data_IF_732200092113
#
_entry.id   IF_732200092113
#
_cell.length_a   1.000
_cell.length_b   1.000
_cell.length_c   1.000
_cell.angle_alpha   90.00
_cell.angle_beta   90.00
_cell.angle_gamma   90.00
#
_symmetry.space_group_name_H-M   'P 1'
#
loop_
_entity.id
_entity.type
_entity.pdbx_description
1 polymer ?
#
# COMPACT_ATOMS: atom_id res chain seq x y z
N UNK A 1 -23.73 -21.55 -8.43
CA UNK A 1 -24.08 -22.31 -7.65
C UNK A 1 -24.69 -21.26 -6.46
N UNK A 2 -25.65 -20.96 -5.74
CA UNK A 2 -25.68 -20.13 -4.42
C UNK A 2 -24.41 -19.62 -3.80
N UNK A 3 -24.16 -18.74 -3.21
CA UNK A 3 -22.72 -18.06 -2.75
C UNK A 3 -23.11 -18.56 -1.65
N UNK A 4 -22.04 -19.20 -0.51
CA UNK A 4 -22.08 -19.61 0.66
C UNK A 4 -21.36 -18.03 1.78
N UNK A 5 -22.40 -17.27 2.22
CA UNK A 5 -22.09 -15.89 2.00
C UNK A 5 -21.30 -16.15 3.96
N UNK A 6 -21.49 -17.36 4.45
CA UNK A 6 -21.13 -17.61 5.72
C UNK A 6 -19.71 -18.02 5.49
N UNK A 7 -19.11 -19.16 4.42
CA UNK A 7 -17.98 -19.69 4.03
C UNK A 7 -17.09 -17.80 3.46
N UNK A 8 -17.43 -17.30 2.56
CA UNK A 8 -17.08 -15.96 2.46
C UNK A 8 -17.23 -15.18 3.35
N UNK A 9 -17.94 -14.77 4.35
CA UNK A 9 -17.53 -14.00 5.50
C UNK A 9 -16.14 -14.11 6.11
N UNK A 10 -15.86 -15.41 6.66
CA UNK A 10 -14.72 -16.10 6.60
C UNK A 10 -13.57 -15.57 6.20
N UNK A 11 -13.50 -16.06 5.14
CA UNK A 11 -12.46 -15.58 4.16
C UNK A 11 -12.28 -14.05 4.17
N UNK A 12 -13.22 -13.16 4.27
CA UNK A 12 -13.19 -11.64 4.32
C UNK A 12 -12.53 -10.86 6.16
N UNK A 13 -12.56 -12.04 6.70
CA UNK A 13 -11.69 -11.84 8.19
C UNK A 13 -10.42 -10.71 7.96
N UNK A 14 -10.13 -9.86 9.00
CA UNK A 14 -10.74 -9.27 9.75
C UNK A 14 -11.59 -8.16 9.13
N UNK A 15 -11.48 -8.37 7.70
CA UNK A 15 -12.61 -7.09 7.06
C UNK A 15 -14.16 -7.37 7.54
N UNK A 16 -14.74 -6.27 8.05
CA UNK A 16 -16.41 -6.00 8.32
C UNK A 16 -16.99 -6.96 7.57
N UNK A 17 -17.38 -6.57 6.65
CA UNK A 17 -18.32 -6.94 5.21
C UNK A 17 -17.96 -6.83 3.53
N UNK A 18 -18.31 -7.03 3.06
CA UNK A 18 -17.81 -7.35 1.39
C UNK A 18 -17.83 -6.03 1.00
N UNK A 19 -19.23 -5.16 1.51
CA UNK A 19 -19.21 -3.77 1.05
C UNK A 19 -18.15 -2.61 1.29
N UNK A 20 -17.51 -3.00 2.73
CA UNK A 20 -16.69 -2.04 3.13
C UNK A 20 -14.67 -2.34 2.37
N UNK A 21 -14.86 -3.67 2.43
CA UNK A 21 -13.54 -4.07 1.23
C UNK A 21 -14.16 -3.57 -0.05
N UNK A 22 -14.98 -3.75 -0.81
CA UNK A 22 -14.98 -3.11 -2.26
C UNK A 22 -14.96 -1.21 -1.92
N UNK A 23 -15.65 -0.48 -1.11
CA UNK A 23 -15.64 1.03 -0.49
C UNK A 23 -14.23 1.90 -0.71
N UNK A 24 -13.30 1.09 0.24
CA UNK A 24 -12.09 1.14 0.15
C UNK A 24 -11.04 1.09 -0.80
N UNK A 25 -11.52 -0.04 -1.53
CA UNK A 25 -10.28 0.04 -2.79
C UNK A 25 -11.21 0.89 -3.77
N UNK A 26 -12.45 1.06 -4.24
CA UNK A 26 -13.11 2.18 -4.78
C UNK A 26 -12.23 3.81 -4.32
N UNK A 27 -12.70 3.84 -3.13
CA UNK A 27 -11.84 5.48 -2.80
C UNK A 27 -10.59 4.98 -3.26
N UNK A 28 -10.05 4.54 -2.51
CA UNK A 28 -8.56 4.39 -3.76
C UNK A 28 -8.15 4.62 -4.54
N UNK A 29 -8.72 3.87 -5.34
CA UNK A 29 -9.15 4.01 -6.90
C UNK A 29 -9.62 5.19 -7.45
N UNK A 30 -10.28 6.38 -6.92
CA UNK A 30 -10.39 7.62 -6.90
C UNK A 30 -9.51 8.32 -7.63
N UNK A 31 -8.25 8.36 -6.93
CA UNK A 31 -7.32 8.98 -7.59
C UNK A 31 -6.70 8.33 -8.21
N UNK A 32 -6.48 9.28 -9.42
CA UNK A 32 -5.76 9.19 -10.48
C UNK A 32 -4.41 8.04 -10.68
N UNK A 33 -3.20 8.37 -9.87
CA UNK A 33 -2.29 7.78 -9.49
C UNK A 33 -2.21 7.05 -8.97
N UNK A 34 -3.21 6.11 -8.24
CA UNK A 34 -3.48 5.32 -7.77
C UNK A 34 -3.79 4.22 -9.19
N UNK A 35 -4.49 4.63 -10.14
CA UNK A 35 -5.54 4.01 -11.28
C UNK A 35 -3.90 3.68 -12.37
N UNK A 36 -3.43 4.48 -12.54
CA UNK A 36 -2.52 4.86 -13.21
C UNK A 36 -1.16 3.58 -12.88
N UNK A 37 -0.99 3.17 -12.00
CA UNK A 37 0.51 2.45 -11.33
C UNK A 37 0.00 1.23 -10.36
N UNK A 38 -1.37 0.86 -10.13
CA UNK A 38 -1.68 -0.15 -9.18
C UNK A 38 -2.94 -0.90 -9.62
N UNK A 39 -3.67 -0.44 -11.03
CA UNK A 39 -4.06 -1.30 -11.74
C UNK A 39 -3.53 -2.04 -12.94
N UNK A 40 -2.89 -3.31 -12.28
CA UNK A 40 -1.94 -4.15 -12.25
C UNK A 40 -3.16 -5.56 -13.27
N UNK A 41 -2.67 -5.87 -14.48
CA UNK A 41 -3.03 -7.01 -15.11
C UNK A 41 -2.86 -8.00 -14.29
N UNK A 42 -4.17 -9.28 -14.86
CA UNK A 42 -4.04 -10.54 -13.74
C UNK A 42 -2.41 -10.88 -13.91
N UNK A 43 -2.16 -11.21 -15.03
CA UNK A 43 -0.63 -11.90 -15.03
C UNK A 43 0.74 -10.83 -14.18
N UNK A 44 0.76 -9.73 -13.95
CA UNK A 44 1.25 -8.61 -13.43
C UNK A 44 1.13 -9.01 -11.96
N UNK A 45 -0.62 -9.00 -11.73
CA UNK A 45 -0.53 -9.02 -10.01
C UNK A 45 -0.15 -10.17 -9.71
N UNK A 46 -0.40 -11.38 -10.52
CA UNK A 46 0.17 -12.80 -10.39
C UNK A 46 1.77 -12.56 -9.52
N UNK A 47 2.75 -11.97 -10.75
CA UNK A 47 4.16 -11.55 -10.42
C UNK A 47 4.38 -11.13 -9.14
N UNK A 48 3.45 -10.25 -9.11
CA UNK A 48 3.50 -9.14 -7.93
C UNK A 48 3.25 -9.40 -6.62
N UNK A 49 2.33 -10.80 -6.36
CA UNK A 49 2.10 -11.60 -5.49
C UNK A 49 3.27 -12.30 -5.20
N UNK A 50 3.76 -12.90 -6.14
CA UNK A 50 5.08 -14.04 -5.70
C UNK A 50 6.06 -13.21 -5.77
N UNK A 51 6.50 -12.29 -5.52
CA UNK A 51 7.34 -11.17 -5.07
C UNK A 51 6.89 -10.57 -4.17
N UNK A 52 6.35 -10.30 -3.38
CA UNK A 52 5.27 -9.62 -2.84
C UNK A 52 5.53 -10.67 -1.29
N UNK A 53 4.93 -11.96 -1.11
CA UNK A 53 4.79 -13.16 -0.09
C UNK A 53 5.84 -14.42 -0.40
N UNK A 54 6.55 -14.04 -1.68
CA UNK A 54 7.15 -15.41 -1.69
C UNK A 54 8.88 -14.72 -1.31
N UNK A 55 9.01 -13.59 -1.18
CA UNK A 55 10.07 -13.16 -0.53
C UNK A 55 10.65 -13.51 0.88
N UNK A 56 9.46 -13.85 1.66
CA UNK A 56 9.32 -14.07 3.05
C UNK A 56 10.51 -15.61 3.55
N UNK A 57 11.67 -15.53 3.71
CA UNK A 57 12.85 -16.30 4.06
C UNK A 57 12.03 -17.32 5.15
N UNK A 58 11.23 -17.02 5.98
CA UNK A 58 10.20 -18.02 6.89
C UNK A 58 9.15 -18.97 6.45
N UNK A 59 9.18 -18.25 5.00
CA UNK A 59 7.77 -19.21 4.24
C UNK A 59 6.33 -18.90 4.61
N UNK A 60 6.40 -18.17 5.99
CA UNK A 60 5.03 -17.78 6.45
C UNK A 60 3.65 -17.57 5.54
N UNK A 61 4.15 -16.94 4.55
CA UNK A 61 2.87 -17.30 3.42
C UNK A 61 3.01 -17.65 2.29
N UNK A 62 3.39 -18.58 2.34
CA UNK A 62 3.49 -20.05 1.41
C UNK A 62 2.46 -20.62 0.72
N UNK A 63 1.12 -20.61 2.06
CA UNK A 63 0.38 -21.29 1.78
C UNK A 63 -0.69 -20.19 0.99
N UNK A 64 -0.57 -18.89 1.83
CA UNK A 64 -1.63 -18.08 1.16
C UNK A 64 -1.38 -17.38 -0.45
N UNK A 65 0.16 -17.61 -0.59
CA UNK A 65 0.90 -17.26 -1.69
C UNK A 65 0.56 -18.60 -2.93
N UNK A 66 0.27 -19.60 -2.47
CA UNK A 66 -0.28 -20.61 -3.37
C UNK A 66 -1.82 -20.64 -3.43
N UNK A 67 -2.38 -19.97 -2.86
CA UNK A 67 -4.24 -19.75 -2.62
C UNK A 67 -4.20 -18.78 -3.60
N UNK A 68 -3.68 -17.39 -3.38
CA UNK A 68 -3.70 -16.45 -4.10
C UNK A 68 -3.74 -16.64 -5.59
N UNK A 69 -2.40 -17.35 -5.85
CA UNK A 69 -1.98 -17.82 -7.43
C UNK A 69 -2.81 -18.63 -7.99
N UNK A 70 -3.56 -19.55 -7.60
CA UNK A 70 -4.08 -20.08 -7.65
C UNK A 70 -6.02 -19.60 -8.29
N UNK A 71 -6.09 -18.67 -7.28
CA UNK A 71 -7.49 -17.82 -7.76
C UNK A 71 -6.93 -17.02 -8.93
N UNK A 72 -6.18 -15.97 -8.42
CA UNK A 72 -5.38 -15.09 -9.79
C UNK A 72 -5.86 -15.79 -11.28
N UNK A 73 -4.88 -17.47 -11.49
CA UNK A 73 -4.99 -17.91 -12.55
C UNK A 73 -6.59 -18.67 -13.19
N UNK A 74 -7.49 -18.55 -11.81
CA UNK A 74 -8.89 -18.90 -12.58
C UNK A 74 -9.76 -17.87 -12.90
N UNK A 75 -9.34 -16.68 -11.69
CA UNK A 75 -10.00 -14.98 -12.19
C UNK A 75 -9.63 -15.00 -14.22
N UNK A 76 -8.03 -15.13 -14.29
CA UNK A 76 -7.79 -15.21 -15.64
C UNK A 76 -8.52 -15.65 -16.77
N UNK A 77 -8.52 -17.13 -16.34
CA UNK A 77 -9.40 -18.15 -17.16
C UNK A 77 -10.96 -17.47 -17.38
N UNK A 78 -11.91 -17.37 -16.28
CA UNK A 78 -12.50 -16.48 -16.56
C UNK A 78 -12.64 -14.95 -17.24
N UNK A 79 -11.83 -14.85 -17.80
CA UNK A 79 -11.61 -13.50 -18.92
C UNK A 79 -11.62 -12.02 -17.94
N UNK A 80 -11.00 -11.95 -16.92
CA UNK A 80 -10.87 -11.10 -15.70
C UNK A 80 -9.36 -10.64 -16.46
N UNK A 81 -9.48 -8.86 -16.88
CA UNK A 81 -7.91 -8.75 -17.39
C UNK A 81 -7.30 -8.20 -16.68
N UNK A 82 -7.52 -7.33 -15.59
CA UNK A 82 -7.54 -6.48 -14.40
C UNK A 82 -8.05 -6.20 -13.08
N UNK A 83 -7.38 -5.27 -12.17
CA UNK A 83 -8.16 -5.09 -10.94
C UNK A 83 -8.95 -4.07 -11.40
N UNK A 84 -9.31 -3.53 -12.08
CA UNK A 84 -10.55 -2.56 -12.23
C UNK A 84 -11.90 -3.15 -13.04
N UNK A 85 -10.89 -4.03 -14.02
CA UNK A 85 -12.50 -5.27 -14.32
C UNK A 85 -12.68 -5.58 -13.30
N UNK A 86 -11.48 -6.97 -12.30
CA UNK A 86 -12.64 -7.71 -11.31
C UNK A 86 -13.58 -6.82 -10.11
N UNK A 87 -12.95 -5.30 -9.76
CA UNK A 87 -13.56 -5.03 -9.21
C UNK A 87 -15.32 -4.59 -9.51
N UNK A 88 -15.40 -3.93 -10.78
CA UNK A 88 -16.40 -4.06 -11.85
C UNK A 88 -17.46 -4.96 -11.61
N UNK A 89 -16.40 -6.04 -11.95
CA UNK A 89 -17.40 -7.56 -12.40
C UNK A 89 -18.38 -7.59 -10.48
N UNK A 90 -17.58 -7.37 -9.72
CA UNK A 90 -17.99 -8.21 -8.47
C UNK A 90 -18.00 -6.76 -7.36
N UNK A 91 -18.69 -5.73 -8.37
CA UNK A 91 -19.10 -4.22 -7.11
C UNK A 91 -20.33 -4.52 -6.41
N UNK A 92 -21.21 -5.21 -6.35
CA UNK A 92 -22.09 -5.46 -5.54
C UNK A 92 -22.22 -7.26 -5.05
N UNK A 93 -22.95 -7.48 -4.21
CA UNK A 93 -23.37 -8.84 -4.17
C UNK A 93 -24.13 -9.54 -4.87
N UNK A 94 -24.59 -9.26 -5.91
CA UNK A 94 -25.59 -9.58 -7.02
C UNK A 94 -24.69 -10.15 -8.17
N UNK A 95 -23.72 -8.79 -8.02
CA UNK A 95 -22.85 -8.69 -9.32
C UNK A 95 -21.37 -9.73 -8.93
N UNK A 96 -20.95 -10.38 -7.94
CA UNK A 96 -20.43 -11.22 -7.75
C UNK A 96 -21.17 -12.38 -7.76
N UNK A 97 -22.29 -12.96 -7.23
CA UNK A 97 -23.22 -14.02 -7.75
C UNK A 97 -23.64 -13.86 -8.94
N UNK A 98 -23.57 -13.44 -9.73
CA UNK A 98 -23.64 -13.63 -10.68
C UNK A 98 -22.29 -13.73 -11.65
N UNK A 99 -21.39 -13.43 -11.02
CA UNK A 99 -19.90 -13.79 -11.62
C UNK A 99 -19.71 -15.21 -11.53
N UNK A 100 -19.63 -15.20 -10.03
CA UNK A 100 -19.32 -17.00 -9.76
C UNK A 100 -20.49 -17.89 -10.19
N UNK A 101 -21.74 -17.47 -11.06
CA UNK A 101 -22.70 -18.24 -11.24
C UNK A 101 -21.71 -18.91 -12.93
N UNK A 102 -21.37 -17.35 -14.00
CA UNK A 102 -21.42 -17.50 -14.54
C UNK A 102 -19.18 -17.85 -15.37
N UNK A 103 -18.74 -18.51 -14.36
CA UNK A 103 -17.56 -19.11 -14.18
C UNK A 103 -17.31 -19.60 -13.15
N UNK A 104 -15.91 -20.63 -12.89
CA UNK A 104 -15.28 -21.55 -12.22
C UNK A 104 -14.99 -21.16 -11.13
N UNK A 105 -15.45 -19.81 -10.78
CA UNK A 105 -14.34 -19.11 -9.52
C UNK A 105 -15.10 -18.88 -8.78
N UNK A 106 -15.08 -19.82 -7.57
CA UNK A 106 -15.51 -19.70 -5.96
C UNK A 106 -15.71 -18.01 -5.14
N UNK A 107 -16.67 -17.79 -4.53
CA UNK A 107 -16.62 -16.37 -4.21
C UNK A 107 -15.21 -16.46 -3.11
N UNK A 108 -15.22 -17.45 -2.19
CA UNK A 108 -14.36 -17.10 -1.31
C UNK A 108 -12.63 -16.78 -2.04
N UNK A 109 -12.26 -17.29 -2.55
CA UNK A 109 -11.21 -17.14 -3.66
C UNK A 109 -11.57 -15.86 -4.27
N UNK A 110 -12.50 -15.30 -4.85
CA UNK A 110 -12.18 -14.07 -5.11
C UNK A 110 -12.31 -12.53 -4.16
N UNK A 111 -12.65 -13.13 -2.82
CA UNK A 111 -12.78 -12.25 -2.30
C UNK A 111 -11.71 -12.38 -1.33
N UNK A 112 -10.73 -13.26 -1.11
CA UNK A 112 -9.46 -13.62 -0.36
C UNK A 112 -8.22 -12.86 -1.77
N UNK A 113 -8.79 -12.53 -2.86
CA UNK A 113 -7.84 -11.95 -3.93
C UNK A 113 -8.20 -10.13 -3.57
N UNK A 114 -9.39 -9.84 -3.28
CA UNK A 114 -9.81 -8.47 -3.09
C UNK A 114 -9.02 -8.11 -1.66
N UNK A 115 -9.09 -9.16 -0.20
CA UNK A 115 -8.87 -8.68 0.21
C UNK A 115 -7.21 -8.61 0.22
N UNK A 116 -6.22 -9.33 -0.40
CA UNK A 116 -5.11 -9.16 -0.86
C UNK A 116 -4.46 -7.63 -1.14
N UNK A 117 -5.49 -7.14 -2.49
CA UNK A 117 -5.48 -6.17 -2.78
C UNK A 117 -5.10 -5.00 -1.99
N UNK A 118 -6.49 -5.13 -0.99
CA UNK A 118 -6.69 -3.85 -0.03
C UNK A 118 -5.37 -3.60 0.94
N UNK A 119 -5.04 -4.66 1.50
CA UNK A 119 -3.73 -4.94 2.51
C UNK A 119 -2.03 -4.99 1.76
N UNK A 120 -1.97 -5.28 1.04
CA UNK A 120 -1.03 -5.98 0.33
C UNK A 120 -0.33 -4.96 -1.15
N UNK A 121 -1.93 -4.40 -2.14
CA UNK A 121 -1.20 -3.96 -3.20
C UNK A 121 -1.93 -2.52 -3.39
N UNK A 122 -2.88 -2.19 -3.42
CA UNK A 122 -3.86 -1.36 -3.31
C UNK A 122 -3.32 -0.03 -2.18
N UNK A 123 -2.97 1.31 -2.26
CA UNK A 123 -2.68 1.88 -0.82
C UNK A 123 -3.62 2.59 -0.59
N UNK A 124 -3.91 2.41 0.82
CA UNK A 124 -5.08 2.41 1.62
C UNK A 124 -5.04 3.94 2.42
N UNK A 125 -6.15 4.93 2.17
CA UNK A 125 -6.04 6.05 2.89
C UNK A 125 -5.85 6.47 4.05
N UNK A 126 -4.86 6.63 4.54
CA UNK A 126 -4.42 7.24 6.06
C UNK A 126 -4.19 8.88 6.38
N UNK A 127 -4.95 8.87 7.57
CA UNK A 127 -4.72 10.42 7.93
C UNK A 127 -2.96 10.94 8.08
N UNK A 128 -2.71 12.10 7.72
CA UNK A 128 -1.12 12.72 7.72
C UNK A 128 -0.54 12.65 9.20
N UNK A 129 -1.75 12.96 10.17
CA UNK A 129 -1.87 12.62 11.68
C UNK A 129 -0.89 11.16 11.87
N UNK A 130 -1.74 10.16 11.21
CA UNK A 130 -1.26 9.03 11.88
C UNK A 130 0.39 8.15 11.08
N UNK A 131 0.70 8.91 10.58
CA UNK A 131 2.22 9.22 9.54
C UNK A 131 2.84 9.53 10.37
N UNK A 132 2.99 10.67 11.61
CA UNK A 132 3.95 11.16 12.22
C UNK A 132 4.34 10.59 13.43
N UNK A 133 5.00 11.15 14.24
CA UNK A 133 5.64 10.99 15.33
C UNK A 133 4.60 12.77 15.96
N UNK A 134 4.53 12.64 17.33
CA UNK A 134 4.12 13.53 18.45
C UNK A 134 5.02 14.30 18.15
N UNK A 135 5.31 15.36 16.89
CA UNK A 135 6.53 16.20 16.99
C UNK A 135 5.27 18.03 16.62
N UNK A 136 6.06 18.73 17.23
CA UNK A 136 4.79 19.69 17.22
C UNK A 136 4.87 20.87 16.23
N UNK A 137 6.27 20.81 15.34
CA UNK A 137 6.66 21.31 14.09
C UNK A 137 5.48 20.90 12.56
N UNK A 138 5.62 19.10 12.99
CA UNK A 138 5.22 18.69 12.20
C UNK A 138 3.49 18.82 11.85
N UNK A 139 3.06 18.40 13.30
CA UNK A 139 1.93 18.68 13.76
C UNK A 139 0.79 20.23 13.10
N UNK A 140 1.84 21.11 13.24
CA UNK A 140 1.33 22.51 12.59
C UNK A 140 1.59 22.26 11.13
N UNK A 141 2.35 21.90 10.95
CA UNK A 141 2.75 21.71 9.23
C UNK A 141 1.24 20.68 8.82
N UNK A 142 0.81 19.66 9.18
CA UNK A 142 -0.42 18.96 9.01
C UNK A 142 -1.59 20.06 8.88
N UNK A 143 -1.35 20.63 10.23
CA UNK A 143 -2.73 21.33 10.34
C UNK A 143 -2.95 22.62 9.11
N UNK A 144 -1.85 22.96 8.78
CA UNK A 144 -2.19 23.89 7.54
C UNK A 144 -2.66 23.21 6.25
N UNK A 145 -1.30 22.20 6.03
CA UNK A 145 -2.75 21.28 4.82
C UNK A 145 -3.39 21.01 5.28
N UNK A 146 -4.19 20.78 6.18
CA UNK A 146 -4.86 20.34 6.40
C UNK A 146 -6.49 21.01 5.84
N UNK A 147 -6.35 22.70 6.33
CA UNK A 147 -6.69 23.98 5.90
C UNK A 147 -7.04 23.72 4.52
N UNK A 148 -6.18 23.31 3.50
CA UNK A 148 -6.24 23.56 2.11
C UNK A 148 -6.87 22.36 1.56
N UNK A 149 -7.40 21.83 2.69
CA UNK A 149 -7.93 20.33 1.97
C UNK A 149 -7.51 19.13 2.25
N UNK A 150 -6.00 19.45 2.47
CA UNK A 150 -5.07 18.09 2.17
C UNK A 150 -4.37 17.10 3.49
N UNK A 151 -5.70 16.46 3.51
CA UNK A 151 -6.09 16.01 5.30
C UNK A 151 -5.07 14.38 5.33
N UNK A 152 -5.03 13.33 4.09
CA UNK A 152 -4.55 12.31 4.09
C UNK A 152 -3.15 11.78 2.65
N UNK A 153 -3.01 10.79 2.96
CA UNK A 153 -1.97 10.32 2.54
C UNK A 153 -1.90 10.72 0.79
N UNK A 154 -3.14 9.77 0.54
CA UNK A 154 -3.31 9.83 -1.14
C UNK A 154 -3.52 11.13 -1.30
N UNK A 155 -4.06 12.29 -0.97
CA UNK A 155 -4.36 13.48 -0.96
C UNK A 155 -2.95 14.13 -1.42
N UNK A 156 -2.27 13.92 -0.54
CA UNK A 156 -1.06 14.68 -0.86
C UNK A 156 -0.18 13.91 -1.40
N UNK A 157 0.15 12.96 -1.87
CA UNK A 157 0.47 11.99 -2.79
C UNK A 157 0.25 12.83 -4.21
N UNK A 158 -1.37 12.81 -4.55
CA UNK A 158 -2.04 13.04 -5.44
C UNK A 158 -1.34 14.83 -6.33
N UNK A 159 -1.21 15.93 -5.25
CA UNK A 159 -0.82 16.94 -5.34
C UNK A 159 0.85 17.41 -5.39
N UNK A 160 1.33 16.04 -4.63
CA UNK A 160 2.94 16.23 -4.83
C UNK A 160 3.68 15.60 -5.38
N UNK A 161 3.36 14.88 -6.19
CA UNK A 161 3.56 13.47 -7.28
C UNK A 161 5.03 13.71 -7.62
N UNK A 162 4.46 15.41 -8.40
CA UNK A 162 5.81 15.89 -9.12
C UNK A 162 6.85 17.05 -8.41
N UNK A 163 7.78 17.69 -9.14
CA UNK A 163 8.33 18.31 -8.43
C UNK A 163 7.81 19.92 -8.33
N UNK A 164 6.93 20.34 -9.22
CA UNK A 164 6.08 21.14 -9.33
C UNK A 164 4.53 21.36 -8.69
N UNK A 165 4.25 20.04 -8.27
CA UNK A 165 3.53 19.73 -7.44
C UNK A 165 3.81 20.10 -6.12
N UNK A 166 4.58 19.88 -5.39
CA UNK A 166 5.60 20.16 -4.47
C UNK A 166 5.77 21.25 -3.87
N UNK A 167 6.47 21.99 -4.97
CA UNK A 167 6.71 23.35 -5.38
C UNK A 167 5.27 24.44 -5.17
N UNK A 168 3.85 23.93 -5.68
CA UNK A 168 2.96 24.81 -5.66
C UNK A 168 2.24 24.26 -4.13
N UNK A 169 2.34 23.13 -3.59
CA UNK A 169 1.70 23.09 -2.05
C UNK A 169 3.08 23.85 -1.34
N UNK A 170 4.18 23.75 -1.36
CA UNK A 170 5.11 24.85 -0.23
C UNK A 170 4.39 26.15 -1.10
N UNK A 171 4.21 26.77 -2.32
CA UNK A 171 3.92 28.13 -1.86
C UNK A 171 2.42 28.65 -1.72
N UNK A 172 1.54 27.56 -1.25
CA UNK A 172 0.02 27.61 -1.30
C UNK A 172 -0.22 27.41 0.05
N UNK A 173 0.56 26.89 0.61
CA UNK A 173 0.48 26.48 1.76
C UNK A 173 1.24 27.26 3.12
N UNK A 174 2.86 28.34 2.83
CA UNK A 174 4.20 28.78 2.78
C UNK A 174 4.69 27.76 3.81
N UNK A 175 4.41 26.68 3.99
CA UNK A 175 5.54 25.63 4.33
C UNK A 175 6.94 25.17 3.51
N UNK A 176 7.93 25.59 4.60
CA UNK A 176 9.33 25.29 3.69
C UNK A 176 9.00 24.01 2.96
N UNK A 177 9.81 24.26 1.60
CA UNK A 177 9.93 22.89 0.61
C UNK A 177 10.12 21.69 1.43
N UNK A 178 11.43 21.80 2.25
CA UNK A 178 11.88 20.37 2.58
C UNK A 178 10.81 19.91 3.63
N UNK A 179 9.98 20.90 4.48
CA UNK A 179 8.49 20.01 4.87
C UNK A 179 7.79 19.31 4.03
N UNK A 180 7.63 20.25 2.84
CA UNK A 180 6.16 19.39 1.87
C UNK A 180 7.44 18.36 1.39
N UNK A 181 8.59 18.52 0.50
CA UNK A 181 9.37 17.05 0.40
C UNK A 181 9.47 15.88 1.57
N UNK A 182 9.52 16.32 2.71
CA UNK A 182 9.25 15.15 4.01
C UNK A 182 7.91 14.85 4.20
N UNK A 183 6.59 15.34 4.18
CA UNK A 183 5.72 14.99 4.47
C UNK A 183 5.39 14.10 3.45
N UNK A 184 5.42 14.37 1.56
CA UNK A 184 5.43 13.70 1.24
C UNK A 184 5.90 12.28 1.06
N UNK A 185 7.30 12.19 1.30
CA UNK A 185 7.86 11.10 1.21
C UNK A 185 7.49 9.87 2.35
N UNK A 186 7.18 10.49 3.88
CA UNK A 186 6.18 10.08 4.41
C UNK A 186 5.19 9.26 3.98
N UNK A 187 4.02 10.37 3.67
CA UNK A 187 2.81 9.60 2.47
C UNK A 187 3.35 8.49 1.51
N UNK A 188 4.35 8.65 0.91
CA UNK A 188 4.87 7.64 -0.06
C UNK A 188 5.49 6.19 0.57
N UNK A 189 6.07 6.68 1.52
CA UNK A 189 6.18 4.86 2.49
C UNK A 189 5.09 4.19 3.32
N UNK A 190 3.60 5.24 3.56
CA UNK A 190 2.84 4.36 3.73
C UNK A 190 2.11 3.73 2.64
N UNK A 191 2.41 3.42 1.70
CA UNK A 191 2.36 2.80 0.43
C UNK A 191 2.42 1.32 1.22
N UNK A 192 3.90 1.35 2.00
CA UNK A 192 4.17 -0.18 1.65
C UNK A 192 3.33 -1.03 2.69
N UNK A 193 2.87 -2.36 2.80
CA UNK A 193 2.36 -3.00 3.62
C UNK A 193 3.10 -2.96 5.12
N UNK A 194 1.71 -2.85 6.21
CA UNK A 194 2.22 -2.28 7.30
C UNK A 194 2.95 -1.52 8.23
N UNK A 195 3.91 -0.44 7.01
CA UNK A 195 3.96 0.85 7.26
C UNK A 195 3.38 1.56 7.88
N UNK A 196 3.66 1.84 9.82
CA UNK A 196 3.64 2.32 11.13
C UNK A 196 3.75 3.79 10.87
N UNK A 197 3.78 4.54 11.96
CA UNK A 197 4.15 6.15 12.13
C UNK A 197 5.71 5.59 12.22
N UNK A 198 5.98 4.59 13.02
CA UNK A 198 7.37 4.02 14.14
C UNK A 198 8.17 3.89 13.21
N UNK A 199 7.75 2.79 12.26
CA UNK A 199 8.24 1.91 11.19
C UNK A 199 8.54 3.49 10.22
N UNK A 200 7.88 4.00 9.72
CA UNK A 200 8.26 5.29 8.60
C UNK A 200 9.53 6.23 9.20
N UNK A 201 9.30 6.58 10.62
CA UNK A 201 9.91 7.33 11.81
C UNK A 201 11.21 6.62 11.39
N UNK A 202 11.60 5.24 11.62
CA UNK A 202 12.91 4.76 11.93
C UNK A 202 13.39 4.62 10.72
N UNK A 203 12.88 4.43 9.48
CA UNK A 203 13.77 4.18 7.85
C UNK A 203 14.18 5.62 8.11
N UNK A 204 13.65 6.76 8.20
CA UNK A 204 13.91 8.15 7.71
C UNK A 204 14.97 8.14 8.83
N UNK A 205 14.96 8.00 9.98
CA UNK A 205 15.69 8.51 10.70
C UNK A 205 17.40 7.11 10.75
N UNK A 206 17.32 6.02 10.00
CA UNK A 206 18.33 5.55 9.63
C UNK A 206 19.29 6.32 8.36
N UNK A 207 18.33 7.13 8.20
CA UNK A 207 19.06 7.97 6.50
C UNK A 207 18.45 8.06 5.34
N UNK A 208 17.31 6.77 5.17
CA UNK A 208 16.73 6.63 3.92
C UNK A 208 15.03 7.37 4.46
N UNK A 209 15.29 8.58 3.78
CA UNK A 209 14.21 9.89 3.97
C UNK A 209 13.59 9.46 2.58
N UNK A 210 13.45 8.54 1.89
CA UNK A 210 12.70 8.72 0.22
C UNK A 210 12.18 6.95 0.12
N UNK A 211 11.63 6.56 -0.41
CA UNK A 211 10.98 5.14 -0.56
C UNK A 211 12.13 4.78 -1.93
N UNK A 212 12.37 5.68 -2.86
CA UNK A 212 13.37 5.72 -4.01
C UNK A 212 14.81 5.64 -3.77
N UNK A 213 15.34 6.04 -2.09
CA UNK A 213 16.32 5.97 -1.47
C UNK A 213 16.78 4.68 -0.79
N UNK A 214 15.32 4.24 -0.26
CA UNK A 214 15.15 2.70 0.78
C UNK A 214 15.63 1.65 -0.70
N UNK A 215 14.78 1.71 -1.96
CA UNK A 215 14.70 0.92 -2.60
C UNK A 215 16.44 0.29 -3.62
N UNK A 216 17.18 1.87 -3.37
CA UNK A 216 18.55 1.76 -4.33
C UNK A 216 19.46 1.70 -3.25
N UNK A 217 19.38 1.58 -1.94
CA UNK A 217 20.08 1.52 -0.98
C UNK A 217 21.08 -0.05 -0.91
N UNK A 218 22.17 0.30 -0.86
CA UNK A 218 23.07 -1.04 -0.26
C UNK A 218 22.50 -1.51 1.01
N UNK A 219 22.24 -3.45 0.62
CA UNK A 219 21.74 -3.75 1.83
C UNK A 219 22.84 -3.80 3.27
N UNK A 220 24.05 -4.14 2.34
CA UNK A 220 24.95 -4.47 4.22
C UNK A 220 25.30 -2.73 4.49
N UNK A 221 25.14 -1.67 4.12
CA UNK A 221 24.86 -0.51 4.53
C UNK A 221 23.94 0.28 5.44
N UNK A 222 22.82 -0.56 4.81
CA UNK A 222 21.53 -0.29 5.62
C UNK A 222 21.32 -0.98 6.45
N UNK A 223 21.71 -2.27 6.86
CA UNK A 223 21.37 -2.93 8.03
C UNK A 223 22.56 -2.47 9.08
N UNK A 224 24.02 -1.89 8.46
CA UNK A 224 24.63 -1.18 9.49
C UNK A 224 23.91 0.37 10.05
N UNK A 225 23.38 1.05 9.01
CA UNK A 225 22.80 2.31 9.03
C UNK A 225 21.70 1.60 10.23
N UNK A 226 20.89 1.18 10.29
CA UNK A 226 19.44 0.75 11.21
C UNK A 226 19.99 0.24 12.56
N UNK A 227 21.21 -0.05 12.42
CA UNK A 227 21.33 -0.73 13.63
C UNK A 227 22.16 0.23 14.55
N UNK A 228 23.21 1.55 14.25
CA UNK A 228 23.74 2.53 14.25
C UNK A 228 22.17 3.61 15.21
N UNK A 229 21.93 3.56 14.25
CA UNK A 229 20.26 4.39 14.43
C UNK A 229 19.33 3.76 15.64
N UNK A 230 19.28 2.50 15.58
CA UNK A 230 18.55 2.15 16.56
C UNK A 230 19.30 2.34 17.94
N UNK A 231 20.74 1.61 18.15
CA UNK A 231 21.57 2.26 19.74
C UNK A 231 21.20 3.51 19.51
N UNK A 232 21.37 4.64 18.87
CA UNK A 232 21.68 6.46 18.99
C UNK A 232 20.18 6.51 20.17
N UNK A 233 18.78 5.49 19.79
CA UNK A 233 17.35 5.69 20.19
C UNK A 233 16.89 4.64 20.97
N UNK A 234 18.18 4.48 21.94
CA UNK A 234 17.85 2.88 22.36
C UNK A 234 17.30 2.04 22.25
N UNK A 235 16.84 1.53 21.57
CA UNK A 235 16.32 0.52 20.31
C UNK A 235 16.67 -0.35 19.55
N UNK A 236 16.40 -1.59 19.61
CA UNK A 236 17.12 -2.97 19.18
C UNK A 236 16.26 -3.04 17.53
N UNK A 237 16.50 -2.31 16.91
CA UNK A 237 15.53 -2.41 15.35
C UNK A 237 15.96 -3.47 14.56
N UNK A 238 17.20 -4.61 15.09
CA UNK A 238 17.42 -6.09 14.95
C UNK A 238 16.27 -6.76 15.10
N UNK A 239 15.10 -7.12 15.88
CA UNK A 239 14.78 -8.10 16.02
C UNK A 239 13.48 -8.23 14.82
N UNK A 240 12.80 -7.11 14.37
CA UNK A 240 11.90 -7.03 13.49
C UNK A 240 11.92 -7.28 12.00
N UNK A 241 10.88 -7.98 11.45
CA UNK A 241 11.34 -8.22 9.97
C UNK A 241 11.11 -6.86 9.46
N UNK A 242 11.04 -5.94 9.79
CA UNK A 242 10.65 -4.34 9.30
C UNK A 242 12.01 -3.91 8.36
N UNK A 243 13.43 -3.98 8.43
CA UNK A 243 14.49 -3.57 7.56
C UNK A 243 14.28 -4.60 6.66
N UNK A 244 14.60 -6.06 6.48
CA UNK A 244 14.38 -6.82 5.00
C UNK A 244 13.44 -6.85 4.17
N UNK A 245 12.07 -6.35 5.25
CA UNK A 245 10.75 -6.56 4.09
C UNK A 245 10.73 -5.08 3.78
N UNK A 246 10.87 -3.80 4.62
CA UNK A 246 11.33 -2.76 3.74
C UNK A 246 11.50 -2.50 2.85
N UNK A 247 12.97 -2.81 2.84
CA UNK A 247 14.15 -2.67 1.59
C UNK A 247 13.45 -3.79 0.52
N UNK A 248 13.26 -4.94 0.78
CA UNK A 248 12.95 -5.70 -0.41
C UNK A 248 11.30 -4.94 -0.90
N UNK A 249 10.35 -4.97 -0.08
CA UNK A 249 9.13 -4.39 -0.70
C UNK A 249 9.32 -2.89 -1.23
N UNK A 250 10.59 -2.47 -0.66
CA UNK A 250 10.27 -0.69 -1.89
C UNK A 250 10.81 -0.88 -3.25
N UNK A 251 11.36 -2.35 -3.41
CA UNK A 251 11.70 -2.71 -4.68
C UNK A 251 10.59 -3.21 -5.45
N UNK A 252 9.38 -3.44 -4.99
CA UNK A 252 8.75 -4.50 -5.46
C UNK A 252 7.67 -3.27 -5.57
N UNK A 253 6.82 -2.33 -4.92
CA UNK A 253 6.14 -1.18 -4.80
C UNK A 253 6.38 -0.52 -5.92
N UNK A 254 5.24 0.01 -7.10
CA UNK A 254 5.58 0.89 -8.04
C UNK A 254 6.07 2.21 -7.90
N UNK A 255 6.98 2.34 -8.40
CA UNK A 255 7.61 4.31 -8.21
C UNK A 255 6.38 5.13 -8.49
N UNK A 256 5.69 6.18 -7.79
CA UNK A 256 4.70 6.65 -7.98
C UNK A 256 5.34 8.27 -8.09
N UNK A 257 6.33 8.94 -7.27
CA UNK A 257 7.38 10.23 -7.26
C UNK A 257 7.80 10.33 -8.31
N UNK A 258 7.71 11.47 -9.18
CA UNK A 258 8.63 11.88 -9.99
C UNK A 258 10.22 12.19 -9.56
N UNK A 259 10.92 12.13 -9.73
CA UNK A 259 12.35 12.67 -9.56
C UNK A 259 12.21 14.39 -9.70
N UNK A 260 12.81 15.03 -8.88
CA UNK A 260 13.49 16.39 -9.10
C UNK A 260 14.24 16.58 -10.30
#
# INVERSE_FOLDING_TARGET
MPIDWDETQKALSPVKDYQSLLQRLQESFAYLFVRQNFNLSLPELENYTRLMLGGDSRGRYAEYLALLVGALSQLQQAGVSDILDLLSRTATPNKLQGFVEQSDVHAPQVVAVLKFLLYWVVPGEKYLSGLVRDDPSTSQAIKVLGGLGVRTNLQLLQQGLSAAGRKALSGSSGLPGTVIAELVNRADFSRLPWASKATISNIIGAGYGSLAKLANADPEKLYADFFRYGKAIGKNLKLGNEIENSYRIAKIVPAVLQAD
#
